data_IF_356175948608
#
_entry.id   IF_356175948608
#
_cell.length_a   1.000
_cell.length_b   1.000
_cell.length_c   1.000
_cell.angle_alpha   90.00
_cell.angle_beta   90.00
_cell.angle_gamma   90.00
#
_symmetry.space_group_name_H-M   'P 1'
#
loop_
_entity.id
_entity.type
_entity.pdbx_description
1 polymer ?
#
# COMPACT_ATOMS: atom_id res chain seq x y z
N UNK A 1 -0.84 0.48 -17.85
CA UNK A 1 -1.39 -0.93 -16.89
C UNK A 1 -0.01 -0.42 -15.66
N UNK A 2 -0.64 -1.06 -14.54
CA UNK A 2 -0.52 -0.58 -13.52
C UNK A 2 0.95 -1.67 -13.26
N UNK A 3 2.02 -1.32 -13.12
CA UNK A 3 3.27 -2.07 -12.99
C UNK A 3 3.54 -2.24 -11.04
N UNK A 4 3.09 -3.08 -10.26
CA UNK A 4 3.49 -2.87 -8.85
C UNK A 4 5.18 -3.16 -8.62
N UNK A 5 5.43 -4.25 -9.02
CA UNK A 5 6.79 -4.16 -8.67
C UNK A 5 7.97 -2.99 -8.90
N UNK A 6 7.53 -2.27 -10.04
CA UNK A 6 8.43 -1.10 -10.44
C UNK A 6 7.96 -0.34 -9.85
N UNK A 7 6.49 0.16 -9.22
CA UNK A 7 6.36 1.12 -8.13
C UNK A 7 7.06 0.98 -7.08
N UNK A 8 7.04 -0.15 -6.62
CA UNK A 8 7.24 -1.18 -5.11
C UNK A 8 9.23 -0.39 -5.16
N UNK A 9 9.54 -0.98 -6.35
CA UNK A 9 10.84 -0.53 -6.86
C UNK A 9 11.09 0.79 -6.07
N UNK A 10 10.67 1.34 -6.64
CA UNK A 10 10.68 2.87 -6.94
C UNK A 10 10.52 3.69 -5.01
N UNK A 11 9.73 3.20 -4.18
CA UNK A 11 9.88 3.34 -2.84
C UNK A 11 11.15 2.95 -2.49
N UNK A 12 11.74 1.62 -2.59
CA UNK A 12 12.34 1.25 -2.22
C UNK A 12 14.18 1.72 -2.29
N UNK A 13 13.71 2.31 -4.09
CA UNK A 13 15.32 2.94 -4.09
C UNK A 13 15.30 4.61 -3.53
N UNK A 14 14.37 4.75 -2.83
CA UNK A 14 13.97 6.31 -2.66
C UNK A 14 13.51 7.41 -3.61
N UNK A 15 13.30 6.64 -4.47
CA UNK A 15 12.63 7.35 -5.95
C UNK A 15 11.43 8.25 -5.74
N UNK A 16 10.60 7.44 -4.94
CA UNK A 16 9.11 7.81 -4.17
C UNK A 16 8.93 7.49 -2.67
N UNK A 17 8.12 8.80 -2.09
CA UNK A 17 8.27 8.65 -0.98
C UNK A 17 6.78 8.57 -0.56
N UNK A 18 6.62 7.84 0.54
CA UNK A 18 5.17 7.68 0.76
C UNK A 18 4.88 8.54 2.17
N UNK A 19 4.08 9.87 2.14
CA UNK A 19 4.32 10.39 3.10
C UNK A 19 2.66 10.22 3.72
N UNK A 20 2.47 10.55 4.82
CA UNK A 20 1.03 10.36 6.02
C UNK A 20 1.15 11.49 6.86
N UNK A 21 0.59 12.55 6.77
CA UNK A 21 -0.18 13.28 7.71
C UNK A 21 1.44 13.74 8.20
N UNK A 22 2.34 14.07 7.04
CA UNK A 22 3.55 14.83 7.04
C UNK A 22 4.74 13.83 7.46
N UNK A 23 4.57 12.35 7.54
CA UNK A 23 5.70 11.61 7.64
C UNK A 23 5.77 10.48 6.78
N UNK A 24 7.16 10.51 6.74
CA UNK A 24 7.58 9.70 5.77
C UNK A 24 7.63 8.02 6.53
N UNK A 25 6.71 7.03 5.43
CA UNK A 25 6.47 5.89 5.97
C UNK A 25 7.36 4.94 4.85
N UNK A 26 8.06 4.00 5.50
CA UNK A 26 8.45 2.96 4.02
C UNK A 26 7.51 1.95 4.23
N UNK A 27 7.43 1.62 2.50
CA UNK A 27 6.53 0.46 1.81
C UNK A 27 7.51 -0.79 1.94
N UNK A 28 6.80 -1.67 3.00
CA UNK A 28 7.23 -3.18 3.01
C UNK A 28 6.72 -4.42 2.30
N UNK A 29 5.39 -3.78 1.61
CA UNK A 29 5.00 -4.64 1.00
C UNK A 29 3.58 -4.07 0.22
N UNK A 30 3.24 -4.81 -0.69
CA UNK A 30 2.24 -4.86 -1.65
C UNK A 30 1.69 -5.48 -1.99
N UNK A 31 0.07 -5.49 -3.03
CA UNK A 31 -0.68 -6.23 -3.48
C UNK A 31 -1.44 -5.72 -4.19
N UNK A 32 -2.49 -6.90 -5.05
CA UNK A 32 -3.21 -6.03 -5.77
C UNK A 32 -4.81 -6.43 -5.14
N UNK A 33 -5.33 -5.49 -5.51
CA UNK A 33 -6.82 -5.97 -5.07
C UNK A 33 -8.03 -6.16 -5.97
N UNK A 34 -8.45 -7.14 -5.49
CA UNK A 34 -9.72 -7.63 -6.55
C UNK A 34 -11.52 -7.56 -5.78
N UNK A 35 -12.03 -7.81 -7.08
CA UNK A 35 -13.89 -7.54 -6.51
C UNK A 35 -14.41 -9.32 -7.04
N UNK A 36 -13.68 -9.94 -7.12
CA UNK A 36 -13.73 -11.55 -7.32
C UNK A 36 -13.79 -11.70 -8.62
N UNK A 37 -13.55 -10.92 -9.19
CA UNK A 37 -13.35 -11.41 -10.75
C UNK A 37 -11.75 -10.39 -11.82
N UNK A 38 -11.76 -8.94 -11.63
CA UNK A 38 -11.03 -8.01 -11.87
C UNK A 38 -10.17 -7.38 -11.11
N UNK A 39 -8.72 -7.29 -11.26
CA UNK A 39 -8.02 -6.62 -10.21
C UNK A 39 -8.94 -5.35 -10.05
N UNK A 40 -9.09 -4.81 -9.15
CA UNK A 40 -10.21 -3.18 -9.11
C UNK A 40 -8.65 -2.24 -8.84
N UNK A 41 -7.64 -2.93 -7.96
CA UNK A 41 -6.95 -1.95 -7.33
C UNK A 41 -5.70 -2.34 -6.86
N UNK A 42 -4.64 -1.77 -5.45
CA UNK A 42 -4.13 -2.15 -5.17
C UNK A 42 -3.57 -1.63 -3.83
N UNK A 43 -2.95 -2.41 -2.89
CA UNK A 43 -2.54 -1.77 -1.72
C UNK A 43 -0.71 -1.42 -1.48
N UNK A 44 -0.76 -0.56 -0.39
CA UNK A 44 0.67 -0.86 0.37
C UNK A 44 1.06 -0.63 1.63
N UNK A 45 1.93 -1.25 1.94
CA UNK A 45 1.63 -1.84 3.36
C UNK A 45 3.24 -1.03 4.23
N UNK A 46 2.66 -0.56 5.11
CA UNK A 46 3.70 0.06 5.79
C UNK A 46 4.14 -0.64 7.24
N UNK A 47 5.25 -0.02 7.98
CA UNK A 47 5.12 -0.80 9.45
C UNK A 47 3.61 -0.50 10.23
N UNK A 48 2.75 0.73 9.68
CA UNK A 48 1.89 0.67 10.72
C UNK A 48 0.43 0.65 10.19
N UNK A 49 0.60 0.81 8.75
CA UNK A 49 -1.09 0.71 8.30
C UNK A 49 -0.61 0.22 6.65
N UNK A 50 -1.61 0.09 6.13
CA UNK A 50 -2.47 -0.30 4.52
C UNK A 50 -2.94 0.56 4.10
N UNK A 51 -2.53 0.99 3.01
CA UNK A 51 -2.97 2.12 2.32
C UNK A 51 -3.26 1.45 1.01
N UNK A 52 -5.17 1.39 0.83
CA UNK A 52 -5.57 1.60 -0.55
C UNK A 52 -5.75 2.42 -1.63
N UNK A 53 -5.61 1.70 -2.66
CA UNK A 53 -5.98 2.72 -4.25
C UNK A 53 -6.57 1.83 -5.03
N UNK A 54 -6.95 2.42 -5.76
CA UNK A 54 -7.92 2.60 -6.82
C UNK A 54 -6.57 2.03 -8.47
N UNK A 55 -7.34 1.13 -9.50
CA UNK A 55 -6.38 0.88 -10.32
C UNK A 55 -5.82 2.22 -11.10
N UNK A 56 -6.25 3.55 -10.93
CA UNK A 56 -5.83 4.61 -11.55
C UNK A 56 -4.83 4.99 -10.37
N UNK A 57 -4.49 4.33 -9.17
CA UNK A 57 -3.56 5.25 -8.31
C UNK A 57 -4.11 6.08 -7.45
N UNK A 58 -5.33 6.38 -7.36
CA UNK A 58 -5.96 7.36 -6.51
C UNK A 58 -6.66 6.95 -5.27
N UNK A 59 -6.12 7.64 -4.26
CA UNK A 59 -5.91 6.98 -2.57
C UNK A 59 -7.46 6.79 -2.47
N UNK A 60 -7.98 5.51 -1.66
CA UNK A 60 -9.15 5.78 -1.28
C UNK A 60 -8.98 5.10 0.18
N UNK A 61 -8.54 4.82 0.86
CA UNK A 61 -8.46 4.84 2.21
C UNK A 61 -7.06 4.38 3.00
N UNK A 62 -6.93 4.47 3.99
CA UNK A 62 -5.87 4.20 4.51
C UNK A 62 -6.51 2.89 6.03
N UNK A 63 -6.07 1.89 6.27
CA UNK A 63 -5.94 1.05 8.05
C UNK A 63 -5.10 0.73 8.61
N UNK A 64 -5.62 0.88 10.45
CA UNK A 64 -4.03 0.32 10.95
C UNK A 64 -3.93 -0.42 10.47
N UNK A 65 -2.89 -1.07 10.72
CA UNK A 65 -2.32 -2.58 10.43
C UNK A 65 -2.85 -3.39 12.40
N UNK A 66 -3.76 -4.51 12.09
CA UNK A 66 -3.89 -5.13 12.86
C UNK A 66 -3.17 -5.72 13.74
N UNK A 67 -3.13 -5.85 14.95
CA UNK A 67 -2.32 -6.47 15.57
C UNK A 67 -2.91 -7.63 16.59
N UNK A 68 -2.37 -8.92 16.11
CA UNK A 68 -3.06 -9.80 16.20
C UNK A 68 -2.65 -10.22 17.50
N UNK A 69 -2.66 -9.98 18.36
CA UNK A 69 -2.33 -10.48 18.93
C UNK A 69 -3.10 -10.45 20.16
N UNK A 70 -3.18 -10.40 19.83
CA UNK A 70 -3.31 -11.00 20.35
C UNK A 70 -3.59 -11.25 20.98
N UNK A 71 -4.04 -11.82 21.64
CA UNK A 71 -3.82 -11.65 22.13
C UNK A 71 -4.03 -11.81 22.80
N UNK A 72 -3.94 -12.68 22.88
CA UNK A 72 -3.97 -12.38 23.33
C UNK A 72 -3.89 -12.74 23.89
#
# INVERSE_FOLDING_TARGET
MLNLDERYQSYLDGKRKLRIDGEEHKVIAYGYTDDGQTIDGYYLTTNNHTLYYNKESKFLRMEPLEKLVQTS
#
